data_IF_218688766686
#
_entry.id   IF_218688766686
#
_cell.length_a   1.000
_cell.length_b   1.000
_cell.length_c   1.000
_cell.angle_alpha   90.00
_cell.angle_beta   90.00
_cell.angle_gamma   90.00
#
_symmetry.space_group_name_H-M   'P 1'
#
loop_
_entity.id
_entity.type
_entity.pdbx_description
1 polymer ?
#
# COMPACT_ATOMS: atom_id res chain seq x y z
N UNK A 1 -5.90 17.23 5.04
CA UNK A 1 -6.94 16.18 4.52
C UNK A 1 -6.24 16.46 2.82
N UNK A 2 -7.01 17.74 2.28
CA UNK A 2 -7.16 18.14 0.79
C UNK A 2 -4.75 17.97 0.64
N UNK A 3 -4.08 18.51 1.23
CA UNK A 3 -2.61 18.25 1.67
C UNK A 3 -2.26 16.26 1.63
N UNK A 4 -2.68 15.66 1.79
CA UNK A 4 -2.42 14.67 1.77
C UNK A 4 -2.54 13.71 0.71
N UNK A 5 -3.97 14.13 -0.24
CA UNK A 5 -4.57 14.21 -1.47
C UNK A 5 -3.86 14.41 -1.92
N UNK A 6 -3.13 15.41 -2.38
CA UNK A 6 -2.21 16.08 -3.39
C UNK A 6 -1.19 15.42 -3.23
N UNK A 7 -0.52 15.20 -1.77
CA UNK A 7 0.58 14.55 -1.98
C UNK A 7 0.42 13.03 -2.62
N UNK A 8 -0.39 12.53 -2.09
CA UNK A 8 -0.79 11.38 -2.92
C UNK A 8 -0.86 11.16 -4.08
N UNK A 9 -1.39 12.43 -4.95
CA UNK A 9 -1.45 12.71 -6.16
C UNK A 9 -0.34 13.09 -7.14
N UNK A 10 0.62 13.51 -6.16
CA UNK A 10 2.09 13.75 -6.93
C UNK A 10 3.21 12.34 -7.26
N UNK A 11 2.71 11.00 -6.58
CA UNK A 11 2.92 10.00 -6.68
C UNK A 11 3.14 9.23 -8.06
N UNK A 12 1.89 9.23 -8.38
CA UNK A 12 1.57 9.10 -10.04
C UNK A 12 2.47 10.15 -11.31
N UNK A 13 2.51 11.14 -10.95
CA UNK A 13 3.99 11.51 -12.28
C UNK A 13 5.09 11.31 -12.05
N UNK A 14 5.33 11.17 -10.50
CA UNK A 14 6.46 10.66 -9.72
C UNK A 14 6.54 9.80 -10.91
N UNK A 15 6.63 8.79 -10.68
CA UNK A 15 6.44 7.38 -10.86
C UNK A 15 6.70 7.34 -12.46
N UNK A 16 5.78 7.90 -12.74
CA UNK A 16 5.24 7.70 -14.72
C UNK A 16 6.67 8.12 -14.94
N UNK A 17 6.78 9.62 -14.39
CA UNK A 17 8.25 10.04 -14.86
C UNK A 17 9.95 8.70 -14.81
N UNK A 18 9.68 8.51 -13.54
CA UNK A 18 10.84 7.68 -13.48
C UNK A 18 11.03 6.27 -14.62
N UNK A 19 9.05 5.94 -14.73
CA UNK A 19 8.99 4.77 -15.58
C UNK A 19 9.41 5.21 -17.44
N UNK A 20 9.14 6.22 -17.51
CA UNK A 20 9.73 6.25 -18.93
C UNK A 20 11.35 6.74 -19.26
N UNK A 21 11.52 6.98 -18.05
CA UNK A 21 13.71 6.99 -18.18
C UNK A 21 13.81 5.84 -17.91
N UNK A 22 13.17 4.75 -16.97
CA UNK A 22 14.28 3.55 -17.27
C UNK A 22 13.03 2.45 -18.28
N UNK A 23 11.89 2.71 -19.18
CA UNK A 23 11.30 1.86 -19.91
C UNK A 23 12.48 1.25 -21.02
N UNK A 24 12.98 2.37 -21.70
CA UNK A 24 14.05 1.67 -22.56
C UNK A 24 15.38 0.68 -22.23
N UNK A 25 15.33 0.67 -20.85
CA UNK A 25 16.34 0.04 -20.16
C UNK A 25 15.78 -1.66 -19.40
N UNK A 26 14.47 -1.55 -20.14
CA UNK A 26 13.74 -2.74 -18.82
C UNK A 26 14.38 -4.15 -19.71
N UNK A 27 14.13 -5.11 -19.08
CA UNK A 27 15.15 -6.75 -19.31
C UNK A 27 13.12 -6.98 -19.71
N UNK A 28 13.17 -7.26 -20.66
CA UNK A 28 11.38 -7.82 -20.77
C UNK A 28 11.87 -9.67 -20.04
N UNK A 29 13.16 -10.42 -19.53
CA UNK A 29 13.51 -11.39 -19.41
C UNK A 29 13.24 -11.24 -17.96
N UNK A 30 13.63 -10.20 -17.38
CA UNK A 30 13.77 -10.18 -15.51
C UNK A 30 12.49 -10.04 -15.04
N UNK A 31 12.19 -11.15 -14.00
CA UNK A 31 11.08 -10.97 -13.20
C UNK A 31 11.27 -10.52 -12.29
N UNK A 32 12.08 -9.80 -11.72
CA UNK A 32 12.31 -8.61 -10.94
C UNK A 32 11.77 -7.09 -11.29
N UNK A 33 11.85 -7.02 -12.59
CA UNK A 33 11.84 -5.34 -13.16
C UNK A 33 10.20 -5.72 -13.64
N UNK A 34 10.04 -6.71 -13.67
CA UNK A 34 8.08 -7.21 -14.01
C UNK A 34 7.46 -6.64 -12.76
N UNK A 35 8.14 -7.61 -11.82
CA UNK A 35 7.55 -7.49 -10.17
C UNK A 35 7.23 -5.82 -9.95
N UNK A 36 8.40 -4.97 -9.51
CA UNK A 36 8.79 -4.02 -9.77
C UNK A 36 7.67 -2.73 -10.05
N UNK A 37 7.75 -2.79 -11.52
CA UNK A 37 6.45 -2.44 -12.42
C UNK A 37 5.28 -2.88 -11.92
N UNK A 38 5.08 -4.05 -11.79
CA UNK A 38 3.40 -4.09 -11.68
C UNK A 38 3.40 -3.53 -10.05
N UNK A 39 4.16 -3.96 -9.15
CA UNK A 39 4.08 -3.46 -7.66
C UNK A 39 3.96 -1.70 -8.05
N UNK A 40 4.48 -1.02 -8.84
CA UNK A 40 4.56 0.44 -8.54
C UNK A 40 2.82 0.77 -9.28
N UNK A 41 2.25 -0.25 -10.81
CA UNK A 41 1.25 0.45 -10.62
C UNK A 41 -0.20 -0.26 -10.54
N UNK A 42 -0.08 -1.04 -9.48
CA UNK A 42 -0.77 -1.46 -8.51
C UNK A 42 -0.97 -0.48 -7.26
N UNK A 43 -0.11 -0.06 -6.89
CA UNK A 43 -0.01 0.50 -5.66
C UNK A 43 -0.71 2.40 -5.91
N UNK A 44 -0.98 2.63 -7.77
CA UNK A 44 -1.19 3.69 -7.37
C UNK A 44 -2.67 3.53 -7.74
N UNK A 45 -2.99 2.90 -8.21
CA UNK A 45 -4.52 1.91 -8.26
C UNK A 45 -4.86 2.00 -7.04
N UNK A 46 -4.37 1.61 -5.98
CA UNK A 46 -4.85 1.36 -4.81
C UNK A 46 -5.01 2.29 -3.82
N UNK A 47 -3.65 3.01 -4.17
CA UNK A 47 -4.01 4.54 -3.61
C UNK A 47 -5.14 5.70 -4.08
N UNK A 48 -5.20 5.47 -5.20
CA UNK A 48 -6.26 6.51 -6.11
C UNK A 48 -7.68 5.62 -5.44
N UNK A 49 -7.59 4.38 -5.19
CA UNK A 49 -8.74 3.79 -4.46
C UNK A 49 -9.10 4.40 -2.93
N UNK A 50 -7.91 4.50 -2.18
CA UNK A 50 -8.17 4.90 -0.46
C UNK A 50 -8.73 6.32 -0.97
N UNK A 51 -7.84 7.32 -1.87
CA UNK A 51 -8.41 8.88 -1.67
C UNK A 51 -9.82 8.47 -2.14
N UNK A 52 -10.48 7.84 -3.07
CA UNK A 52 -11.57 8.44 -3.56
C UNK A 52 -12.63 7.67 -2.54
N UNK A 53 -12.60 6.34 -1.76
CA UNK A 53 -13.24 6.14 -0.76
C UNK A 53 -12.79 7.20 0.12
N UNK A 54 -12.09 7.47 0.92
CA UNK A 54 -11.86 8.90 2.05
C UNK A 54 -12.47 10.11 1.52
N UNK A 55 -12.61 10.42 0.16
CA UNK A 55 -13.53 11.27 0.13
C UNK A 55 -15.16 11.29 -0.18
N UNK A 56 -15.59 10.12 0.04
CA UNK A 56 -16.38 9.96 -0.13
C UNK A 56 -16.77 9.66 1.57
N UNK A 57 -16.41 9.77 2.48
CA UNK A 57 -16.79 9.69 4.06
C UNK A 57 -16.51 7.79 4.51
N UNK A 58 -15.81 7.07 3.55
CA UNK A 58 -15.71 5.58 3.47
C UNK A 58 -14.71 5.51 3.91
N UNK A 59 -14.31 5.62 5.06
CA UNK A 59 -12.50 6.21 5.31
C UNK A 59 -12.40 4.15 5.94
N UNK A 60 -13.17 3.94 6.32
CA UNK A 60 -13.05 1.83 7.18
C UNK A 60 -12.92 1.16 6.14
N UNK A 61 -13.86 1.53 4.94
CA UNK A 61 -13.92 0.71 4.10
C UNK A 61 -12.75 0.69 3.00
N UNK A 62 -11.48 1.77 3.16
CA UNK A 62 -10.67 2.14 2.66
C UNK A 62 -9.64 1.37 3.06
N UNK A 63 -9.66 0.26 4.57
CA UNK A 63 -9.15 -0.46 5.45
C UNK A 63 -8.20 -1.83 5.01
N UNK A 64 -9.07 -2.41 4.09
CA UNK A 64 -8.56 -3.72 3.39
C UNK A 64 -7.80 -3.19 2.23
N UNK A 65 -8.44 -2.02 1.30
CA UNK A 65 -7.13 -1.61 0.12
C UNK A 65 -5.96 -1.25 0.58
N UNK A 66 -5.62 -0.44 1.91
CA UNK A 66 -5.01 0.44 2.36
C UNK A 66 -3.72 -1.01 2.91
N UNK A 67 -4.14 -2.08 3.60
CA UNK A 67 -3.53 -3.21 3.92
C UNK A 67 -2.64 -4.08 2.99
N UNK A 68 -3.75 -3.45 1.62
CA UNK A 68 -3.37 -4.51 0.31
C UNK A 68 -2.08 -3.16 0.12
N UNK A 69 -1.97 -2.35 -0.50
CA UNK A 69 -1.11 -1.08 -0.57
C UNK A 69 0.29 -1.35 0.13
N UNK A 70 0.08 -1.77 1.84
CA UNK A 70 0.97 -2.42 2.54
C UNK A 70 1.94 -3.22 1.83
N UNK A 71 1.16 -4.26 1.73
CA UNK A 71 2.02 -5.70 1.19
C UNK A 71 2.60 -5.37 -0.49
N UNK A 72 2.14 -4.47 -1.10
CA UNK A 72 3.07 -4.21 -2.03
C UNK A 72 4.23 -3.06 -1.62
N UNK A 73 3.96 -2.34 -0.54
CA UNK A 73 5.32 -1.16 0.03
C UNK A 73 6.22 -2.46 0.60
N UNK A 74 5.97 -3.44 1.22
CA UNK A 74 6.83 -4.36 1.92
C UNK A 74 7.26 -5.54 0.72
N UNK A 75 6.35 -5.45 -0.80
CA UNK A 75 7.04 -6.30 -1.51
C UNK A 75 8.10 -5.41 -2.42
N UNK A 76 7.98 -4.38 -2.49
CA UNK A 76 9.00 -3.06 -3.13
C UNK A 76 10.54 -3.03 -2.44
N UNK A 77 10.12 -3.26 -1.21
CA UNK A 77 11.01 -3.21 0.03
C UNK A 77 12.03 -4.21 0.35
N UNK A 78 11.50 -5.33 -0.14
CA UNK A 78 11.79 -6.72 0.60
C UNK A 78 12.35 -7.34 -0.53
N UNK A 79 12.06 -7.36 -2.30
CA UNK A 79 12.31 -8.26 -3.08
C UNK A 79 13.57 -7.42 -4.05
N UNK A 80 14.79 -8.35 -4.03
CA UNK A 80 16.35 -7.92 -4.58
C UNK A 80 16.82 -9.06 -5.34
N UNK A 81 16.10 -10.17 -5.42
CA UNK A 81 16.43 -11.32 -6.83
C UNK A 81 15.50 -11.55 -7.53
N UNK A 82 15.73 -12.10 -8.68
CA UNK A 82 14.73 -12.95 -9.75
C UNK A 82 14.07 -13.79 -9.13
N UNK A 83 15.07 -14.70 -7.54
CA UNK A 83 14.16 -16.00 -7.57
C UNK A 83 12.62 -15.54 -6.40
N UNK A 84 13.26 -14.53 -5.57
CA UNK A 84 12.21 -14.05 -5.01
C UNK A 84 10.56 -13.69 -5.25
N UNK A 85 11.65 -12.36 -6.49
CA UNK A 85 10.73 -11.82 -7.59
C UNK A 85 9.89 -13.01 -8.51
N UNK A 86 10.02 -14.33 -8.79
CA UNK A 86 9.85 -15.27 -9.43
C UNK A 86 8.26 -16.08 -8.65
N UNK A 87 9.00 -15.98 -7.38
CA UNK A 87 7.86 -16.93 -6.71
C UNK A 87 6.60 -15.67 -6.28
N UNK A 88 7.22 -14.69 -5.96
CA UNK A 88 5.77 -13.33 -5.68
C UNK A 88 4.36 -13.29 -6.80
N UNK A 89 5.47 -13.41 -8.33
CA UNK A 89 4.80 -13.26 -9.47
C UNK A 89 4.01 -14.26 -9.79
N UNK A 90 4.48 -15.67 -9.18
CA UNK A 90 3.77 -16.75 -9.34
C UNK A 90 2.20 -17.02 -7.93
N UNK A 91 3.03 -16.27 -6.99
CA UNK A 91 1.59 -16.07 -6.05
C UNK A 91 0.40 -15.08 -6.52
N UNK A 92 0.41 -14.14 -7.67
CA UNK A 92 -0.24 -13.03 -7.65
C UNK A 92 -0.96 -13.44 -9.06
N UNK A 93 -0.43 -14.36 -9.76
CA UNK A 93 -1.18 -15.21 -10.85
C UNK A 93 -2.45 -16.55 -9.85
N UNK A 94 -2.31 -16.86 -8.67
CA UNK A 94 -3.18 -17.63 -8.07
C UNK A 94 -4.15 -17.30 -8.12
N UNK A 95 -5.34 -18.01 -8.14
CA UNK A 95 -6.60 -17.56 -8.36
C UNK A 95 -7.12 -17.70 -7.27
N UNK A 96 -6.76 -17.07 -5.77
CA UNK A 96 -7.31 -17.25 -4.78
C UNK A 96 -6.91 -16.04 -3.93
N UNK A 97 -8.00 -14.99 -3.84
CA UNK A 97 -7.96 -14.22 -3.16
C UNK A 97 -7.49 -14.05 -1.52
N UNK A 98 -7.42 -15.47 -1.08
CA UNK A 98 -7.09 -15.70 0.37
C UNK A 98 -5.80 -15.37 0.35
N UNK A 99 -5.15 -15.61 -0.79
CA UNK A 99 -3.47 -15.28 -1.09
C UNK A 99 -3.13 -13.98 -1.20
N UNK A 100 -4.43 -12.87 -1.03
CA UNK A 100 -3.57 -11.63 -0.92
C UNK A 100 -3.30 -10.96 0.39
N UNK A 101 -3.46 -11.69 0.98
CA UNK A 101 -3.46 -11.55 2.74
C UNK A 101 -2.82 -13.03 3.26
N UNK A 102 -1.92 -13.28 3.29
CA UNK A 102 -0.96 -14.51 3.50
C UNK A 102 -0.79 -14.39 5.28
N UNK A 103 -1.52 -15.59 5.81
CA UNK A 103 -1.82 -16.26 7.22
C UNK A 103 -0.67 -15.36 7.63
N UNK A 104 1.12 -15.87 7.34
CA UNK A 104 1.95 -15.15 7.70
C UNK A 104 1.73 -13.47 7.96
N UNK A 105 2.23 -12.76 9.13
CA UNK A 105 2.19 -11.44 9.57
C UNK A 105 2.51 -10.64 8.82
N UNK A 106 2.02 -9.94 7.80
CA UNK A 106 2.36 -8.16 7.06
C UNK A 106 3.71 -7.82 8.66
N UNK A 107 3.67 -7.97 9.99
CA UNK A 107 4.53 -7.25 10.38
C UNK A 107 6.22 -8.21 10.57
N UNK A 108 5.78 -9.43 10.48
CA UNK A 108 7.06 -9.89 10.47
C UNK A 108 7.83 -9.63 8.77
N UNK A 109 7.24 -9.91 8.15
CA UNK A 109 7.78 -9.32 6.55
C UNK A 109 7.98 -7.50 6.47
N UNK A 110 7.59 -6.74 7.17
CA UNK A 110 7.71 -5.58 6.93
C UNK A 110 8.51 -5.47 8.05
N UNK A 111 9.03 -5.39 8.84
CA UNK A 111 10.45 -5.79 9.75
C UNK A 111 11.65 -6.16 8.69
N UNK A 112 11.53 -7.48 8.35
CA UNK A 112 12.54 -7.73 7.40
C UNK A 112 12.46 -7.12 6.14
N UNK A 113 11.67 -5.96 5.35
CA UNK A 113 11.31 -5.43 4.56
C UNK A 113 12.17 -3.43 5.11
N UNK A 114 12.29 -3.41 6.15
CA UNK A 114 12.87 -2.14 6.78
C UNK A 114 11.88 -1.42 6.99
N UNK A 115 10.27 -1.55 7.18
CA UNK A 115 9.80 -0.48 7.36
C UNK A 115 9.17 0.01 8.47
N UNK A 116 9.18 1.02 9.07
CA UNK A 116 9.03 0.98 10.48
C UNK A 116 7.62 0.61 11.40
N UNK A 117 8.36 -0.05 11.99
CA UNK A 117 7.17 -1.18 12.71
C UNK A 117 5.74 -0.41 13.28
N UNK A 118 5.29 0.74 13.56
CA UNK A 118 4.85 2.04 14.16
C UNK A 118 3.70 2.21 13.13
N UNK A 119 4.06 2.13 12.00
CA UNK A 119 2.90 2.15 10.68
C UNK A 119 2.38 1.08 10.45
N UNK A 120 2.93 -0.03 10.50
CA UNK A 120 2.27 -1.53 10.04
C UNK A 120 1.56 -1.75 11.09
N UNK A 121 2.21 -1.53 12.27
CA UNK A 121 1.19 -2.45 13.69
C UNK A 121 -0.19 -1.12 13.57
N UNK A 122 -0.41 0.23 13.07
CA UNK A 122 -1.50 0.79 13.00
C UNK A 122 -2.01 0.51 12.02
N UNK A 123 -1.37 0.24 10.62
CA UNK A 123 -2.28 -0.27 9.68
C UNK A 123 -2.81 -1.76 10.49
N UNK A 124 -2.17 -2.86 10.83
CA UNK A 124 -2.90 -3.93 11.21
C UNK A 124 -3.93 -3.55 12.37
N UNK A 125 -4.14 -2.87 13.47
CA UNK A 125 -4.89 -2.61 14.49
C UNK A 125 -5.81 -2.11 13.84
N UNK A 126 -5.81 -0.71 12.90
CA UNK A 126 -7.35 -0.61 11.85
C UNK A 126 -7.72 -1.57 11.34
N UNK A 127 -7.23 -2.70 10.67
CA UNK A 127 -8.14 -3.68 9.78
C UNK A 127 -8.23 -4.54 10.68
N UNK A 128 -8.02 -4.61 12.08
CA UNK A 128 -8.87 -5.93 13.30
C UNK A 128 -9.93 -4.68 13.43
N UNK A 129 -9.99 -3.91 13.63
CA UNK A 129 -10.54 -2.44 14.43
C UNK A 129 -11.72 -2.31 13.07
N UNK A 130 -11.40 -2.64 12.03
CA UNK A 130 -12.48 -2.73 11.31
C UNK A 130 -13.54 -3.80 11.23
N UNK A 131 -13.18 -5.02 11.63
CA UNK A 131 -14.29 -6.15 11.83
C UNK A 131 -15.45 -5.67 13.11
N UNK A 132 -15.09 -4.71 13.63
CA UNK A 132 -16.31 -4.08 15.10
C UNK A 132 -16.44 -2.63 14.38
N UNK A 133 -15.64 -1.70 13.39
CA UNK A 133 -16.02 -0.29 12.89
C UNK A 133 -17.15 -0.49 11.84
N UNK A 134 -17.90 0.13 11.83
CA UNK A 134 -19.25 -0.08 10.98
C UNK A 134 -20.16 -0.66 11.57
N UNK A 135 -20.57 -1.87 12.59
CA UNK A 135 -21.67 -2.34 13.12
C UNK A 135 -22.84 -1.21 13.48
N UNK A 136 -22.17 0.41 13.94
CA UNK A 136 -23.13 1.35 13.93
C UNK A 136 -24.47 1.44 13.10
N UNK A 137 -24.23 1.01 12.07
CA UNK A 137 -25.03 1.42 10.86
C UNK A 137 -26.37 0.68 10.68
N UNK A 138 -26.93 -0.53 11.48
CA UNK A 138 -28.19 -0.82 11.40
C UNK A 138 -29.04 -0.15 12.38
N UNK A 139 -30.56 -0.03 12.16
CA UNK A 139 -30.96 0.07 13.13
C UNK A 139 -31.16 -0.29 14.84
N UNK A 140 -31.09 0.16 15.48
CA UNK A 140 -30.81 -0.43 16.88
C UNK A 140 -29.71 -0.58 17.62
N UNK A 141 -28.21 -0.60 16.54
CA UNK A 141 -27.25 -0.52 17.13
C UNK A 141 -26.82 0.21 18.20
N UNK A 142 -27.47 1.07 18.87
CA UNK A 142 -26.86 2.25 19.53
C UNK A 142 -27.77 1.50 21.54
N UNK A 143 -28.10 0.03 21.13
CA UNK A 143 -28.62 -1.00 22.00
C UNK A 143 -27.51 -1.85 22.60
N UNK A 144 -26.36 -1.96 21.41
CA UNK A 144 -25.24 -2.93 21.68
C UNK A 144 -23.98 -1.75 21.78
N UNK A 145 -23.03 -1.63 23.06
CA UNK A 145 -22.06 -1.20 23.07
C UNK A 145 -20.85 -1.64 22.32
N UNK A 146 -20.49 -2.57 21.95
CA UNK A 146 -19.41 -3.27 21.28
C UNK A 146 -19.88 -2.89 19.48
N UNK A 147 -21.32 -2.38 19.41
CA UNK A 147 -21.61 -1.34 18.06
C UNK A 147 -21.16 0.18 18.01
N UNK A 148 -20.50 0.64 19.44
CA UNK A 148 -20.45 1.75 19.18
C UNK A 148 -18.98 2.56 19.36
N UNK A 149 -18.03 1.62 18.77
CA UNK A 149 -16.59 1.61 18.88
C UNK A 149 -16.37 2.66 17.45
N UNK A 150 -15.50 3.74 17.53
CA UNK A 150 -15.75 4.88 16.31
C UNK A 150 -15.18 4.15 15.33
N UNK A 151 -14.95 4.65 13.97
CA UNK A 151 -14.02 4.14 13.05
C UNK A 151 -13.15 4.86 12.67
N UNK A 152 -12.16 4.63 11.74
CA UNK A 152 -11.01 5.44 11.32
C UNK A 152 -11.33 6.65 11.10
N UNK A 153 -10.44 7.45 11.29
CA UNK A 153 -10.54 8.83 10.27
C UNK A 153 -10.02 8.88 9.14
N UNK A 154 -10.42 9.84 7.85
CA UNK A 154 -9.80 9.96 6.53
C UNK A 154 -8.43 10.06 6.55
N UNK A 155 -7.88 10.93 7.83
CA UNK A 155 -6.66 11.50 7.81
C UNK A 155 -5.87 10.76 7.95
N UNK A 156 -6.17 9.45 9.43
CA UNK A 156 -5.01 8.72 9.18
C UNK A 156 -5.01 8.05 8.32
N UNK A 157 -5.72 7.08 7.78
CA UNK A 157 -6.28 6.16 6.78
C UNK A 157 -5.15 6.86 4.99
N UNK A 158 -5.27 8.47 4.83
CA UNK A 158 -4.77 9.00 3.99
C UNK A 158 -3.22 8.90 4.47
N UNK A 159 -2.72 9.22 5.44
CA UNK A 159 -1.37 9.50 6.07
C UNK A 159 -0.26 8.05 5.54
N UNK A 160 -1.33 7.17 6.16
CA UNK A 160 -0.81 6.00 6.01
C UNK A 160 -0.33 5.22 4.65
N UNK A 161 -1.65 5.91 3.73
CA UNK A 161 -0.89 4.99 2.53
C UNK A 161 -0.24 6.42 1.66
N UNK A 162 -0.12 7.38 2.20
CA UNK A 162 1.13 8.09 1.63
C UNK A 162 2.43 7.63 1.64
N UNK A 163 2.62 7.05 3.25
CA UNK A 163 3.85 6.41 3.46
C UNK A 163 3.68 5.21 3.01
N UNK A 164 3.08 4.54 2.51
CA UNK A 164 3.35 3.32 2.01
C UNK A 164 3.94 3.43 0.86
N UNK A 165 3.20 4.61 -0.41
CA UNK A 165 3.51 4.88 -1.48
C UNK A 165 4.80 5.08 -1.60
N UNK A 166 5.46 5.94 -0.22
CA UNK A 166 7.08 6.38 -0.21
C UNK A 166 8.04 5.20 0.24
N UNK A 167 7.53 4.02 0.75
CA UNK A 167 8.07 2.67 0.73
C UNK A 167 8.05 2.52 -0.73
N UNK A 168 6.77 2.67 -1.56
CA UNK A 168 7.07 1.79 -2.90
C UNK A 168 8.20 2.18 -3.42
N UNK A 169 8.13 4.21 -3.48
CA UNK A 169 9.00 4.65 -4.47
C UNK A 169 11.03 4.42 -3.41
N UNK A 170 10.70 4.06 -2.43
CA UNK A 170 11.97 3.44 -1.91
C UNK A 170 12.74 2.31 -2.28
N UNK A 171 11.39 1.27 -2.63
CA UNK A 171 11.96 0.06 -3.27
C UNK A 171 12.35 0.24 -4.74
N UNK A 172 11.72 1.03 -5.40
CA UNK A 172 11.88 1.54 -7.02
C UNK A 172 12.96 2.38 -7.46
N UNK A 173 13.46 3.23 -5.87
CA UNK A 173 14.81 4.01 -6.15
C UNK A 173 16.24 2.62 -5.76
N UNK A 174 15.99 1.99 -4.96
CA UNK A 174 17.05 0.81 -4.57
C UNK A 174 17.34 -0.05 -6.01
N UNK A 175 16.35 -0.07 -6.93
CA UNK A 175 16.83 -0.90 -8.15
C UNK A 175 16.86 -0.10 -9.03
N UNK A 176 16.63 1.53 -9.23
CA UNK A 176 17.09 2.35 -9.95
C UNK A 176 17.51 3.83 -9.87
N UNK A 177 18.25 4.11 -9.37
CA UNK A 177 18.63 5.07 -8.18
C UNK A 177 18.45 6.58 -8.82
N UNK A 178 18.82 6.48 -10.04
CA UNK A 178 18.83 7.61 -11.04
C UNK A 178 17.66 8.25 -11.93
N UNK A 179 16.16 7.39 -11.51
CA UNK A 179 15.03 7.60 -11.89
C UNK A 179 13.91 8.04 -11.28
N UNK A 180 14.41 7.49 -9.92
CA UNK A 180 13.44 7.76 -9.34
C UNK A 180 13.65 8.65 -7.72
N UNK A 181 13.27 9.55 -6.95
CA UNK A 181 13.86 10.10 -6.14
C UNK A 181 14.03 9.28 -4.63
N UNK A 182 15.01 9.75 -3.97
CA UNK A 182 14.85 9.43 -1.97
C UNK A 182 13.49 10.02 -1.58
N UNK A 183 13.04 9.26 -0.82
CA UNK A 183 11.64 9.87 -0.20
C UNK A 183 11.90 11.66 0.64
N UNK A 184 13.10 11.71 0.86
CA UNK A 184 13.71 12.88 1.39
C UNK A 184 13.59 14.18 0.75
N UNK A 185 13.98 13.54 -0.65
CA UNK A 185 13.65 14.61 -1.69
C UNK A 185 12.63 14.12 -2.71
N UNK A 186 11.95 13.56 -2.20
CA UNK A 186 10.30 13.80 -2.91
C UNK A 186 9.07 14.17 -2.33
N UNK A 187 8.07 15.01 -3.13
CA UNK A 187 7.19 15.83 -1.84
C UNK A 187 5.99 14.96 -1.83
N UNK A 188 6.33 13.51 -1.44
CA UNK A 188 5.36 12.84 -1.41
C UNK A 188 4.95 12.40 0.48
#
# INVERSE_FOLDING_TARGET
MQELIQRIGRARPTIDNGMLRIGPRLDKTSRLDALLTGTASRALSLADAVVQLCRQDHANEALPVLRQLAELAVTARATRTEERAGELLSLWEAPRWELLWPAEGLGARAREAGLPEGEITRIETLCRDFTRANRAVIPWSHVYEENQHPGCDAQTVLSLAAAMLAHVLLGLHARWPESFPKTEESPL
#
